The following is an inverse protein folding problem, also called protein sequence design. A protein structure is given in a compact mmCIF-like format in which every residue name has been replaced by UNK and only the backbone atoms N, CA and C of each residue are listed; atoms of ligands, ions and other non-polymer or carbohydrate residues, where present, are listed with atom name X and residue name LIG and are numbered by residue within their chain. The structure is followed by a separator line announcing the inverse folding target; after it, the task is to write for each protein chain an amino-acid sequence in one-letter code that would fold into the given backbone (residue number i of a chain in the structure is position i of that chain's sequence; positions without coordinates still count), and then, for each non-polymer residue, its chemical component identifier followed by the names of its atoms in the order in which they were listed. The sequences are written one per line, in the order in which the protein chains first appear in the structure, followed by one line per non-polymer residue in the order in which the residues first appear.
data_IF_435668700230
#
_entry.id   IF_435668700230
#
_cell.length_a   1.000
_cell.length_b   1.000
_cell.length_c   1.000
_cell.angle_alpha   90.00
_cell.angle_beta   90.00
_cell.angle_gamma   90.00
#
_symmetry.space_group_name_H-M   'P 1'
#
loop_
_entity.id
_entity.type
_entity.pdbx_description
1 polymer ?
#
# COMPACT_ATOMS: atom_id res chain seq x y z
N UNK A 1 -14.62 29.45 35.53
CA UNK A 1 -14.37 28.28 34.88
C UNK A 1 -13.02 27.10 35.69
N UNK A 2 -13.60 26.66 36.61
CA UNK A 2 -12.95 25.89 37.48
C UNK A 2 -11.56 24.70 36.93
N UNK A 3 -10.55 25.47 37.45
CA UNK A 3 -9.35 24.59 36.80
C UNK A 3 -9.12 23.30 36.99
N UNK A 4 -10.12 22.41 37.91
CA UNK A 4 -10.23 20.89 37.64
C UNK A 4 -11.14 20.73 36.08
N UNK A 5 -11.70 21.47 35.97
CA UNK A 5 -12.70 21.02 34.61
C UNK A 5 -12.02 21.22 33.84
N UNK A 6 -11.18 22.45 33.09
CA UNK A 6 -10.29 22.65 32.72
C UNK A 6 -8.95 21.76 32.30
N UNK A 7 -8.48 21.32 33.38
CA UNK A 7 -7.42 19.85 33.58
C UNK A 7 -7.90 19.13 33.50
N UNK A 8 -9.32 18.14 33.41
CA UNK A 8 -9.96 17.01 32.48
C UNK A 8 -10.37 17.25 31.20
N UNK A 9 -10.59 18.34 30.73
CA UNK A 9 -10.49 18.76 29.17
C UNK A 9 -9.43 18.83 28.56
N UNK A 10 -8.03 19.58 29.43
CA UNK A 10 -7.00 19.59 28.38
C UNK A 10 -5.81 17.97 28.15
N UNK A 11 -6.65 16.94 29.58
CA UNK A 11 -5.84 15.53 29.52
C UNK A 11 -6.52 14.86 28.17
N UNK A 12 -8.23 14.76 28.01
CA UNK A 12 -9.40 14.45 27.51
C UNK A 12 -8.90 14.93 25.62
N UNK A 13 -8.44 16.16 25.46
CA UNK A 13 -7.88 16.48 24.22
C UNK A 13 -6.41 16.05 24.33
N UNK A 14 -5.37 15.89 24.58
CA UNK A 14 -4.56 14.63 24.77
C UNK A 14 -4.32 13.76 24.23
N UNK A 15 -5.29 12.89 25.19
CA UNK A 15 -5.36 11.63 24.66
C UNK A 15 -6.20 11.81 23.29
N UNK A 16 -7.51 12.05 22.84
CA UNK A 16 -7.45 12.03 21.57
C UNK A 16 -6.73 12.55 20.84
N UNK A 17 -6.10 13.61 20.52
CA UNK A 17 -5.15 14.34 19.83
C UNK A 17 -3.73 12.81 19.72
N UNK A 18 -3.34 12.46 20.83
CA UNK A 18 -2.70 11.03 20.33
C UNK A 18 -3.05 10.09 19.92
N UNK A 19 -4.27 9.81 20.29
CA UNK A 19 -4.88 8.54 19.32
C UNK A 19 -5.27 9.06 17.94
N UNK A 20 -5.80 10.20 17.84
CA UNK A 20 -5.60 10.58 15.85
C UNK A 20 -4.15 10.20 15.80
N UNK A 21 -3.46 10.96 16.33
CA UNK A 21 -1.46 10.50 15.42
C UNK A 21 -1.07 9.39 15.13
N UNK A 22 -1.65 8.06 16.90
CA UNK A 22 -1.44 7.10 16.46
C UNK A 22 -2.35 6.23 14.70
N UNK A 23 -3.27 6.84 14.97
CA UNK A 23 -4.50 5.85 13.92
C UNK A 23 -3.52 6.46 12.80
N UNK A 24 -3.45 7.82 12.78
CA UNK A 24 -2.08 7.99 11.18
C UNK A 24 -1.29 8.30 11.23
N UNK A 25 -0.74 7.50 11.95
CA UNK A 25 0.59 6.69 11.47
C UNK A 25 0.88 5.55 11.55
N UNK A 26 0.11 4.42 12.06
CA UNK A 26 0.15 3.44 12.11
C UNK A 26 -1.12 2.71 11.50
N UNK A 27 -2.22 3.06 10.90
CA UNK A 27 -3.45 2.48 10.49
C UNK A 27 -3.30 3.30 9.31
N UNK A 28 -3.42 4.37 9.04
CA UNK A 28 -3.99 4.89 7.45
C UNK A 28 -2.97 5.85 7.38
N UNK A 29 -2.55 5.91 5.56
CA UNK A 29 -1.78 6.93 5.04
C UNK A 29 -2.47 7.31 4.17
N UNK A 30 -2.53 8.76 4.12
CA UNK A 30 -3.31 9.02 2.19
C UNK A 30 -2.03 9.47 1.89
N UNK A 31 -1.98 9.41 0.23
CA UNK A 31 -1.03 9.64 -0.63
C UNK A 31 -2.10 10.38 -1.77
N UNK A 32 -1.27 11.32 -2.34
CA UNK A 32 -1.42 11.94 -3.39
C UNK A 32 -1.18 11.41 -4.37
N UNK A 33 -1.45 11.14 -5.49
CA UNK A 33 -0.62 10.65 -7.01
C UNK A 33 -0.12 11.85 -7.66
N UNK A 34 1.37 12.15 -7.66
CA UNK A 34 1.60 13.18 -8.03
C UNK A 34 2.15 13.36 -9.39
N UNK A 35 2.13 12.07 -10.59
CA UNK A 35 2.55 11.78 -11.70
C UNK A 35 1.16 11.53 -12.77
N UNK A 36 1.34 11.61 -14.06
CA UNK A 36 0.55 10.97 -15.28
C UNK A 36 1.20 9.32 -15.06
N UNK A 37 2.47 9.08 -14.36
CA UNK A 37 2.84 7.65 -15.06
C UNK A 37 2.05 6.42 -14.49
N UNK A 38 1.26 6.78 -14.24
CA UNK A 38 0.16 5.43 -12.89
C UNK A 38 -1.54 5.77 -14.26
N UNK A 39 -1.22 6.27 -15.12
CA UNK A 39 -2.56 6.16 -15.97
C UNK A 39 -2.63 4.80 -16.27
N UNK A 40 -3.41 4.09 -17.00
CA UNK A 40 -4.62 4.52 -16.52
C UNK A 40 -5.89 4.22 -15.08
N UNK A 41 -4.80 3.18 -14.26
CA UNK A 41 -5.00 3.31 -13.14
C UNK A 41 -5.67 4.13 -11.93
N UNK A 42 -4.86 5.28 -12.30
CA UNK A 42 -5.12 6.36 -11.25
C UNK A 42 -4.81 7.70 -12.16
N UNK A 43 -5.72 9.05 -11.87
CA UNK A 43 -5.51 10.19 -12.56
C UNK A 43 -4.87 11.00 -11.54
N UNK A 44 -4.09 12.09 -12.27
CA UNK A 44 -3.37 12.87 -11.65
C UNK A 44 -4.14 14.01 -10.47
N UNK A 45 -3.47 13.88 -9.48
CA UNK A 45 -4.65 14.55 -8.17
C UNK A 45 -5.20 13.36 -7.03
N UNK A 46 -5.63 12.58 -7.65
CA UNK A 46 -6.16 11.18 -7.03
C UNK A 46 -6.04 10.91 -5.77
N UNK A 47 -6.51 11.15 -4.92
CA UNK A 47 -6.21 10.83 -3.22
C UNK A 47 -6.63 9.45 -2.73
N UNK A 48 -5.27 8.52 -2.64
CA UNK A 48 -5.81 7.45 -2.10
C UNK A 48 -5.20 7.03 -0.41
N UNK A 49 -6.07 6.15 -0.10
CA UNK A 49 -6.03 5.65 1.87
C UNK A 49 -5.17 4.29 1.54
N UNK A 50 -4.00 3.93 2.17
CA UNK A 50 -3.59 2.92 2.24
C UNK A 50 -3.58 2.50 3.52
N UNK A 51 -4.14 0.96 4.16
CA UNK A 51 -4.56 0.70 4.80
C UNK A 51 -3.62 -0.27 5.16
N UNK A 52 -2.37 -0.06 6.58
CA UNK A 52 -1.54 -0.75 6.74
C UNK A 52 -1.65 -1.79 7.65
N UNK A 53 -3.27 -2.15 8.38
CA UNK A 53 -3.23 -3.10 9.24
C UNK A 53 -4.03 -3.94 8.32
N UNK A 54 -4.82 -4.08 6.87
CA UNK A 54 -5.16 -4.79 6.02
C UNK A 54 -4.24 -6.14 5.90
N UNK A 55 -4.59 -6.88 7.05
CA UNK A 55 -3.89 -8.28 7.11
C UNK A 55 -3.89 -9.52 5.97
N UNK A 56 -5.03 -9.01 5.29
CA UNK A 56 -5.89 -9.80 4.47
C UNK A 56 -4.93 -10.18 3.31
N UNK A 57 -4.85 -11.39 2.82
CA UNK A 57 -4.28 -11.62 1.33
C UNK A 57 -4.79 -11.04 0.38
N UNK A 58 -3.59 -10.15 -0.33
CA UNK A 58 -3.53 -9.48 -1.64
C UNK A 58 -4.08 -10.36 -2.91
N UNK A 59 -5.21 -9.84 -3.70
CA UNK A 59 -5.79 -11.02 -4.19
C UNK A 59 -5.44 -10.01 -6.04
N UNK A 60 -5.59 -10.53 -6.88
CA UNK A 60 -5.92 -10.09 -8.47
C UNK A 60 -6.30 -9.27 -8.55
N UNK A 61 -6.10 -7.98 -9.05
CA UNK A 61 -6.89 -6.58 -9.30
C UNK A 61 -7.00 -5.79 -7.97
N UNK A 62 -6.36 -6.69 -7.05
CA UNK A 62 -6.42 -5.40 -5.87
C UNK A 62 -5.07 -4.27 -5.84
N UNK A 63 -5.23 -3.14 -5.58
CA UNK A 63 -4.52 -1.70 -5.15
C UNK A 63 -3.16 -2.08 -4.22
N UNK A 64 -2.28 -1.70 -4.60
CA UNK A 64 -1.29 -1.78 -2.95
C UNK A 64 -0.32 -0.86 -3.21
N UNK A 65 -0.47 0.02 -2.19
CA UNK A 65 1.09 0.40 -1.83
C UNK A 65 2.23 -0.15 -1.75
N UNK A 66 3.36 -0.13 -2.30
CA UNK A 66 4.39 -1.06 -1.74
C UNK A 66 6.02 -0.08 -1.56
N UNK A 67 7.05 -0.07 -1.36
CA UNK A 67 7.89 0.85 -1.32
C UNK A 67 9.06 -0.12 -1.81
N UNK A 68 10.01 0.67 -2.14
CA UNK A 68 11.32 0.19 -2.91
C UNK A 68 12.38 -0.33 -1.38
N UNK A 69 13.14 -1.10 -2.00
CA UNK A 69 14.20 -1.93 -0.82
C UNK A 69 14.77 -1.32 0.14
N UNK A 70 15.17 0.18 -0.39
CA UNK A 70 15.20 1.38 0.27
C UNK A 70 14.46 1.81 1.44
N UNK A 71 13.15 1.86 1.18
CA UNK A 71 11.84 2.17 2.54
C UNK A 71 11.52 3.48 2.40
N UNK A 72 12.50 4.82 1.11
CA UNK A 72 12.33 5.72 0.64
C UNK A 72 11.21 5.95 -0.12
N UNK A 73 11.17 5.42 -0.86
CA UNK A 73 9.89 5.81 -2.20
C UNK A 73 8.97 5.00 -1.81
N UNK A 74 7.47 5.63 -1.92
CA UNK A 74 6.16 4.75 -2.00
C UNK A 74 5.39 4.54 -3.30
N UNK A 75 5.36 3.62 -3.69
CA UNK A 75 4.45 3.14 -5.48
C UNK A 75 3.36 2.67 -4.88
N UNK A 76 2.80 2.99 -5.74
CA UNK A 76 0.99 2.19 -5.25
C UNK A 76 0.40 1.71 -7.11
N UNK A 77 0.30 0.31 -6.87
CA UNK A 77 -0.20 -0.48 -8.57
C UNK A 77 -0.93 -1.12 -8.53
N UNK A 78 -1.56 -1.59 -9.27
CA UNK A 78 -2.44 -2.90 -9.92
C UNK A 78 -2.15 -4.37 -9.53
N UNK A 79 -2.32 -4.97 -8.73
CA UNK A 79 -1.55 -6.63 -8.83
C UNK A 79 -2.24 -7.14 -10.12
N UNK A 80 -1.69 -7.94 -10.99
CA UNK A 80 -1.96 -8.64 -12.24
C UNK A 80 -1.87 -9.96 -12.22
N UNK A 81 -0.79 -10.06 -11.41
CA UNK A 81 -0.77 -11.77 -11.43
C UNK A 81 -0.45 -11.82 -9.79
N UNK A 82 -0.29 -12.83 -9.13
CA UNK A 82 -0.47 -13.64 -7.83
C UNK A 82 0.37 -14.99 -7.83
N UNK A 83 1.23 -15.62 -6.93
CA UNK A 83 1.95 -16.83 -6.52
C UNK A 83 0.89 -17.86 -7.15
N UNK A 84 1.63 -18.62 -8.16
CA UNK A 84 1.08 -19.59 -9.03
C UNK A 84 0.82 -19.30 -10.16
N UNK A 85 0.22 -17.63 -10.80
CA UNK A 85 -0.37 -17.39 -12.20
C UNK A 85 1.05 -17.79 -13.10
N UNK A 86 0.12 -17.93 -14.02
CA UNK A 86 1.86 -17.90 -15.24
C UNK A 86 1.98 -16.41 -16.06
N UNK A 87 2.56 -15.54 -15.81
CA UNK A 87 3.16 -14.71 -16.60
C UNK A 87 3.78 -14.81 -17.75
N UNK A 88 3.68 -13.61 -18.65
CA UNK A 88 4.64 -13.37 -19.83
C UNK A 88 5.36 -12.42 -19.67
N UNK A 89 6.93 -12.51 -19.87
CA UNK A 89 7.95 -12.14 -20.09
C UNK A 89 8.95 -12.60 -20.85
N UNK A 90 9.04 -11.34 -21.55
CA UNK A 90 10.65 -11.45 -22.46
C UNK A 90 10.01 -12.67 -23.73
N UNK A 91 8.81 -12.70 -24.05
CA UNK A 91 8.84 -13.71 -25.10
C UNK A 91 8.31 -15.65 -24.76
N UNK A 92 8.73 -15.17 -23.18
CA UNK A 92 8.64 -16.54 -22.40
C UNK A 92 7.15 -16.38 -21.31
N UNK A 93 6.65 -17.59 -21.30
CA UNK A 93 5.93 -17.74 -20.08
C UNK A 93 6.79 -18.34 -18.62
N UNK A 94 6.31 -17.70 -17.43
CA UNK A 94 7.09 -17.68 -15.98
C UNK A 94 6.00 -18.24 -15.07
N UNK A 95 5.72 -19.35 -14.22
CA UNK A 95 4.93 -18.90 -13.25
C UNK A 95 5.61 -18.56 -12.33
N UNK A 96 4.91 -17.57 -11.19
CA UNK A 96 5.29 -17.01 -10.05
C UNK A 96 5.42 -18.09 -9.20
N UNK A 97 6.32 -17.90 -8.29
CA UNK A 97 6.67 -19.31 -7.38
C UNK A 97 5.65 -18.63 -5.90
N UNK A 98 5.44 -19.52 -4.90
CA UNK A 98 4.95 -19.16 -3.73
C UNK A 98 5.65 -18.89 -3.11
N UNK A 99 7.24 -19.81 -3.38
CA UNK A 99 8.37 -19.44 -2.42
C UNK A 99 9.48 -19.02 -3.06
N UNK A 100 9.71 -17.87 -2.74
CA UNK A 100 11.08 -16.78 -3.40
C UNK A 100 12.61 -18.03 -3.57
N UNK A 101 12.75 -18.81 -2.93
CA UNK A 101 14.17 -19.76 -2.98
C UNK A 101 13.77 -20.75 -1.65
N UNK A 102 14.34 -22.11 -2.39
CA UNK A 102 14.73 -23.06 -1.10
C UNK A 102 15.43 -22.93 -0.14
N UNK A 103 16.53 -21.87 0.13
CA UNK A 103 17.24 -21.59 0.66
C UNK A 103 16.56 -20.31 1.88
N UNK A 104 15.36 -19.70 1.27
CA UNK A 104 14.95 -18.87 2.53
C UNK A 104 13.68 -19.32 3.38
N UNK A 105 13.90 -19.90 4.98
CA UNK A 105 13.05 -19.53 5.50
C UNK A 105 11.60 -19.03 6.14
N UNK A 106 11.84 -18.22 5.42
CA UNK A 106 10.73 -16.48 5.39
C UNK A 106 9.68 -17.04 5.00
N UNK A 107 8.65 -16.61 6.30
CA UNK A 107 7.00 -17.24 5.43
C UNK A 107 6.76 -15.79 4.68
N UNK A 108 7.12 -15.13 4.30
CA UNK A 108 6.62 -13.42 3.93
C UNK A 108 7.34 -13.62 2.29
N UNK A 109 8.15 -14.30 2.16
CA UNK A 109 8.85 -14.60 0.20
C UNK A 109 7.93 -14.90 -0.59
N UNK A 110 6.90 -14.05 -0.73
CA UNK A 110 6.07 -14.09 -2.11
C UNK A 110 6.30 -13.21 -3.45
N UNK A 111 5.93 -13.61 -4.28
CA UNK A 111 6.03 -12.55 -5.33
C UNK A 111 4.81 -12.56 -6.11
N UNK A 112 4.47 -11.14 -6.25
CA UNK A 112 3.33 -10.41 -7.19
C UNK A 112 3.73 -9.80 -8.40
N UNK A 113 3.70 -9.79 -9.11
CA UNK A 113 3.11 -9.18 -10.62
C UNK A 113 2.28 -7.84 -10.35
N UNK A 114 2.80 -6.38 -10.21
CA UNK A 114 2.31 -5.36 -10.30
C UNK A 114 2.17 -4.53 -11.18
N UNK A 115 1.11 -3.72 -11.78
CA UNK A 115 1.12 -2.94 -12.59
C UNK A 115 1.12 -1.62 -12.30
N UNK A 116 2.21 -0.53 -12.91
CA UNK A 116 2.37 0.78 -12.39
C UNK A 116 2.43 1.15 -13.87
N UNK A 117 1.11 1.97 -14.31
CA UNK A 117 0.83 2.56 -15.18
C UNK A 117 0.75 1.61 -16.56
N UNK A 118 1.80 1.95 -17.70
CA UNK A 118 2.16 0.77 -18.31
C UNK A 118 2.91 -0.20 -18.51
N UNK A 119 3.99 -0.10 -17.34
CA UNK A 119 4.75 -1.05 -16.92
C UNK A 119 4.20 -2.17 -15.90
N UNK A 120 4.72 -3.62 -16.36
CA UNK A 120 4.51 -4.50 -14.92
C UNK A 120 6.27 -4.57 -14.44
N UNK A 121 5.73 -4.66 -13.17
CA UNK A 121 6.62 -4.97 -11.98
C UNK A 121 7.10 -6.14 -11.02
N UNK A 122 8.02 -6.64 -10.29
CA UNK A 122 7.68 -7.68 -9.53
C UNK A 122 7.90 -7.19 -7.91
N UNK A 123 6.96 -7.08 -7.00
CA UNK A 123 7.24 -7.25 -6.05
C UNK A 123 6.95 -7.95 -5.21
N UNK A 124 7.94 -8.23 -4.01
CA UNK A 124 7.83 -9.06 -2.77
C UNK A 124 7.19 -8.49 -1.33
N UNK A 125 6.26 -9.72 -1.14
CA UNK A 125 5.31 -9.33 0.12
C UNK A 125 5.88 -8.16 0.95
N UNK A 126 7.08 -8.50 1.28
CA UNK A 126 7.42 -7.69 2.95
C UNK A 126 7.70 -6.32 2.35
N UNK A 127 7.81 -5.53 0.98
CA UNK A 127 7.68 -4.37 0.43
C UNK A 127 6.23 -4.12 0.35
N UNK A 128 5.27 -4.95 0.28
CA UNK A 128 3.80 -4.30 0.40
C UNK A 128 3.99 -3.72 1.67
N UNK A 129 2.88 -2.19 1.74
CA UNK A 129 2.82 -1.62 2.77
C UNK A 129 1.44 -1.86 3.02
N UNK A 130 0.19 -2.13 2.70
CA UNK A 130 -0.76 -2.44 2.56
C UNK A 130 -1.40 -2.20 1.46
N UNK A 131 -2.81 -2.68 1.68
CA UNK A 131 -4.10 -2.21 0.38
C UNK A 131 -4.75 -0.88 0.42
N UNK A 132 -4.47 -0.43 -0.96
CA UNK A 132 -5.02 1.01 -1.51
C UNK A 132 -6.21 1.25 -1.76
N UNK A 133 -7.43 2.02 -1.28
CA UNK A 133 -8.95 2.14 -1.49
C UNK A 133 -8.22 3.88 -2.10
N UNK A 134 -9.16 3.80 -3.55
CA UNK A 134 -9.35 5.44 -4.11
C UNK A 134 -10.05 5.87 -2.89
N UNK A 135 -10.36 7.18 -2.51
CA UNK A 135 -11.22 8.22 -1.98
C UNK A 135 -11.97 8.87 -2.52
N UNK A 136 -10.82 9.79 -3.77
CA UNK A 136 -11.86 10.73 -4.78
C UNK A 136 -10.92 11.20 -5.65
N UNK A 137 -11.79 11.78 -6.67
CA UNK A 137 -10.97 12.34 -7.56
C UNK A 137 -11.84 13.71 -8.13
N UNK A 138 -10.86 14.59 -7.32
CA UNK A 138 -10.92 15.94 -7.61
C UNK A 138 -10.92 16.61 -8.87
N UNK A 139 -11.69 16.27 -9.88
CA UNK A 139 -11.48 16.66 -11.24
C UNK A 139 -11.52 18.45 -11.31
N UNK A 140 -10.30 19.33 -11.30
CA UNK A 140 -10.24 20.34 -11.88
C UNK A 140 -9.43 20.81 -12.96
#
# INVERSE_FOLDING_TARGET
MSIRHAARFLLALLLATFVMLAVRAFAFTIYTVPDKGWEPDFHQGDRVIVNKLDRVPVKKHDLIAFTDSAGHVCFVGRVEAVPGNIIHCGGNFYRIPYICCKRCRCPDCKLYEVRIGHRNILVHKHQIIGKVYRLYHFGF
#
